data_IF_073444408045
#
_entry.id   IF_073444408045
#
_cell.length_a   1.000
_cell.length_b   1.000
_cell.length_c   1.000
_cell.angle_alpha   90.00
_cell.angle_beta   90.00
_cell.angle_gamma   90.00
#
_symmetry.space_group_name_H-M   'P 1'
#
loop_
_entity.id
_entity.type
_entity.pdbx_description
1 polymer ?
#
# COMPACT_ATOMS: atom_id res chain seq x y z
N UNK A 1 -13.56 -14.25 24.97
CA UNK A 1 -13.62 -13.70 24.17
C UNK A 1 -12.94 -12.29 24.94
N UNK A 2 -11.54 -12.25 24.62
CA UNK A 2 -10.20 -11.05 24.66
C UNK A 2 -11.49 -9.41 24.36
N UNK A 3 -11.58 -9.17 24.78
CA UNK A 3 -12.21 -7.54 24.26
C UNK A 3 -11.25 -6.62 23.40
N UNK A 4 -12.34 -7.04 22.15
CA UNK A 4 -12.20 -6.33 21.19
C UNK A 4 -11.21 -5.07 21.03
N UNK A 5 -10.73 -5.05 19.90
CA UNK A 5 -9.91 -3.39 20.19
C UNK A 5 -11.07 -2.10 20.26
N UNK A 6 -10.50 -1.29 20.54
CA UNK A 6 -11.41 0.11 20.78
C UNK A 6 -11.68 0.69 19.36
N UNK A 7 -12.18 0.24 18.74
CA UNK A 7 -12.15 1.04 17.24
C UNK A 7 -12.75 2.08 17.16
N UNK A 8 -13.22 3.38 18.06
CA UNK A 8 -13.50 4.75 18.03
C UNK A 8 -12.42 4.98 18.59
N UNK A 9 -11.49 4.38 19.30
CA UNK A 9 -10.38 5.08 20.07
C UNK A 9 -9.32 4.89 18.85
N UNK A 10 -9.05 4.45 18.22
CA UNK A 10 -8.25 3.47 16.65
C UNK A 10 -8.34 4.58 15.79
N UNK A 11 -9.22 4.98 14.95
CA UNK A 11 -9.70 5.81 13.89
C UNK A 11 -10.05 7.44 14.93
N UNK A 12 -10.03 7.44 16.27
CA UNK A 12 -9.64 8.84 16.84
C UNK A 12 -8.11 9.45 16.50
N UNK A 13 -7.35 8.44 16.98
CA UNK A 13 -5.92 8.28 16.93
C UNK A 13 -5.58 8.28 15.62
N UNK A 14 -5.73 7.68 14.49
CA UNK A 14 -5.52 7.64 13.28
C UNK A 14 -5.70 8.30 12.66
N UNK A 15 -7.01 9.47 13.07
CA UNK A 15 -7.60 10.83 12.63
C UNK A 15 -6.73 11.92 13.05
N UNK A 16 -6.45 12.25 14.46
CA UNK A 16 -5.36 12.99 15.01
C UNK A 16 -4.43 12.64 14.30
N UNK A 17 -3.61 11.90 14.47
CA UNK A 17 -1.98 11.65 13.33
C UNK A 17 -2.03 12.13 12.26
N UNK A 18 -3.03 12.07 11.36
CA UNK A 18 -3.28 12.38 9.88
C UNK A 18 -3.37 14.04 9.82
N UNK A 19 -4.19 14.28 10.95
CA UNK A 19 -4.21 15.74 10.68
C UNK A 19 -3.30 16.71 11.32
N UNK A 20 -2.40 16.34 12.28
CA UNK A 20 -1.30 16.71 12.91
C UNK A 20 0.07 16.67 12.16
N UNK A 21 0.16 15.30 11.42
CA UNK A 21 1.91 15.04 10.49
C UNK A 21 1.53 14.95 9.12
N UNK A 22 -0.25 15.04 8.63
CA UNK A 22 -0.38 14.12 7.11
C UNK A 22 -0.14 12.39 7.17
N UNK A 23 0.16 11.40 8.20
CA UNK A 23 0.38 10.47 8.54
C UNK A 23 -0.53 9.72 8.69
N UNK A 24 -0.86 8.49 9.07
CA UNK A 24 -1.72 7.90 10.14
C UNK A 24 -1.10 7.14 11.55
N UNK A 25 -0.07 7.39 11.32
CA UNK A 25 1.06 6.23 11.92
C UNK A 25 2.66 7.13 12.19
N UNK A 26 2.71 7.20 13.73
CA UNK A 26 4.02 8.09 13.92
C UNK A 26 5.28 7.36 12.63
N UNK A 27 5.75 8.13 12.19
CA UNK A 27 7.21 8.04 11.34
C UNK A 27 7.99 8.81 11.68
N UNK A 28 9.05 9.02 11.45
CA UNK A 28 10.54 9.63 11.40
C UNK A 28 10.09 11.21 9.77
N UNK A 29 10.53 12.10 10.09
CA UNK A 29 10.51 13.18 8.84
C UNK A 29 11.64 12.44 7.93
N UNK A 30 10.98 12.80 6.45
CA UNK A 30 11.74 12.07 5.25
C UNK A 30 11.82 10.98 4.99
N UNK A 31 10.98 9.79 5.55
CA UNK A 31 10.78 8.41 5.60
C UNK A 31 9.75 8.32 4.42
N UNK A 32 9.28 8.96 3.67
CA UNK A 32 8.40 8.84 2.40
C UNK A 32 9.46 8.99 1.73
N UNK A 33 10.21 9.53 1.31
CA UNK A 33 11.33 9.68 -0.18
C UNK A 33 11.99 9.25 0.29
N UNK A 34 13.07 8.32 1.08
CA UNK A 34 13.75 7.63 0.88
C UNK A 34 13.81 6.52 0.05
N UNK A 35 12.83 6.55 -0.80
CA UNK A 35 13.12 5.25 -1.74
C UNK A 35 13.53 5.48 -3.29
N UNK A 36 13.48 6.89 -2.81
CA UNK A 36 13.87 8.20 -4.49
C UNK A 36 15.49 8.24 -4.21
N UNK A 37 15.81 8.08 -3.19
CA UNK A 37 17.15 8.74 -2.51
C UNK A 37 18.30 8.00 -3.58
N UNK A 38 19.26 9.02 -4.23
CA UNK A 38 20.20 7.77 -5.51
C UNK A 38 19.13 7.59 -6.85
N UNK A 39 18.08 8.08 -6.58
CA UNK A 39 17.69 8.32 -8.27
C UNK A 39 17.62 9.41 -8.73
N UNK A 40 18.08 9.49 -10.45
CA UNK A 40 17.90 10.74 -10.82
C UNK A 40 16.32 10.99 -11.19
N UNK A 41 15.43 11.19 -10.74
CA UNK A 41 14.23 11.62 -10.97
C UNK A 41 13.64 13.07 -11.26
N UNK A 42 13.31 13.07 -12.46
CA UNK A 42 12.53 14.55 -12.79
C UNK A 42 11.73 15.22 -12.05
N UNK A 43 11.99 15.98 -10.99
CA UNK A 43 10.59 17.42 -10.42
C UNK A 43 10.05 18.61 -11.41
N UNK A 44 9.62 18.28 -12.59
CA UNK A 44 9.25 18.89 -13.73
C UNK A 44 9.60 18.42 -14.97
N UNK A 45 9.19 19.39 -16.36
CA UNK A 45 8.74 18.61 -17.39
C UNK A 45 7.83 17.79 -17.67
N UNK A 46 6.86 16.97 -17.28
CA UNK A 46 5.97 16.18 -17.32
C UNK A 46 5.02 16.33 -17.08
N UNK A 47 3.90 16.30 -17.87
CA UNK A 47 2.85 16.35 -17.49
C UNK A 47 1.89 15.03 -16.32
N UNK A 48 2.67 14.19 -15.92
CA UNK A 48 2.30 13.12 -15.41
C UNK A 48 3.35 13.33 -14.33
N UNK A 49 2.38 12.88 -12.86
CA UNK A 49 2.71 12.50 -11.75
C UNK A 49 3.16 11.64 -11.05
N UNK A 50 4.00 10.90 -10.43
CA UNK A 50 4.50 10.03 -9.88
C UNK A 50 4.00 10.42 -8.36
N UNK A 51 2.62 9.41 -8.38
CA UNK A 51 1.99 9.85 -6.85
C UNK A 51 2.01 8.40 -5.55
N UNK A 52 3.00 8.56 -5.33
CA UNK A 52 3.10 7.07 -4.27
C UNK A 52 2.37 7.08 -3.23
N UNK A 53 1.32 7.79 -2.48
CA UNK A 53 0.82 7.79 -1.69
C UNK A 53 0.69 7.27 -0.48
N UNK A 54 2.08 7.30 0.01
CA UNK A 54 3.03 6.78 1.42
C UNK A 54 2.42 5.45 1.65
N UNK A 55 1.75 4.74 0.72
CA UNK A 55 1.31 3.25 1.48
C UNK A 55 2.21 2.55 1.55
N UNK A 56 3.09 2.05 0.75
CA UNK A 56 4.42 1.29 0.64
C UNK A 56 5.37 1.83 1.65
N UNK A 57 5.84 2.86 2.18
CA UNK A 57 6.58 3.65 3.27
C UNK A 57 5.60 3.56 4.45
N UNK A 58 4.74 3.43 4.72
CA UNK A 58 4.11 3.21 5.73
C UNK A 58 3.93 1.31 6.61
N UNK A 59 3.60 0.92 5.25
CA UNK A 59 3.27 -0.46 5.82
C UNK A 59 4.44 -1.42 7.09
N UNK A 60 5.95 -1.13 6.57
CA UNK A 60 7.42 -1.41 8.08
C UNK A 60 6.59 -0.71 9.81
N UNK A 61 6.14 0.72 9.51
CA UNK A 61 5.63 1.53 10.62
C UNK A 61 3.89 1.09 11.39
N UNK A 62 3.00 0.57 10.26
CA UNK A 62 1.88 0.30 10.44
C UNK A 62 2.15 -1.53 11.02
N UNK A 63 3.29 -2.18 10.43
CA UNK A 63 3.83 -3.25 11.08
C UNK A 63 3.91 -3.35 12.52
N UNK A 64 5.11 -2.59 12.77
CA UNK A 64 5.46 -1.65 14.12
C UNK A 64 4.82 -1.56 14.57
N UNK A 65 3.48 -0.72 14.91
CA UNK A 65 2.26 -0.58 15.73
C UNK A 65 2.20 -1.54 15.86
N UNK A 66 1.55 -2.33 15.02
CA UNK A 66 0.49 -3.77 14.96
C UNK A 66 1.18 -4.64 16.00
N UNK A 67 2.83 -5.04 15.75
CA UNK A 67 3.32 -5.41 16.60
C UNK A 67 3.96 -5.17 18.07
N UNK A 68 3.57 -3.58 18.30
CA UNK A 68 3.63 -3.35 19.62
C UNK A 68 2.46 -3.82 20.47
N UNK A 69 1.16 -3.64 19.59
CA UNK A 69 -0.34 -3.51 20.38
C UNK A 69 -0.85 -5.35 20.35
N UNK A 70 0.12 -5.80 19.79
CA UNK A 70 -0.17 -7.93 19.96
C UNK A 70 0.55 -8.12 20.91
N UNK A 71 2.39 -7.33 21.27
CA UNK A 71 2.96 -7.74 22.37
C UNK A 71 2.55 -6.45 23.74
N UNK A 72 1.42 -6.05 23.62
CA UNK A 72 1.44 -5.80 25.09
C UNK A 72 -0.11 -6.78 25.28
N UNK A 73 -0.55 -7.09 24.35
CA UNK A 73 -2.43 -7.92 24.64
C UNK A 73 -3.31 -7.22 24.29
N UNK A 74 -3.02 -5.95 23.64
CA UNK A 74 -4.37 -4.83 23.38
C UNK A 74 -4.05 -3.74 23.72
N UNK A 75 -4.59 -2.70 23.42
CA UNK A 75 -4.36 -1.21 24.03
C UNK A 75 -5.86 -0.78 24.34
N UNK A 76 -5.33 -1.13 25.57
CA UNK A 76 -6.37 -0.07 26.90
C UNK A 76 -7.63 1.22 26.65
N UNK A 77 -8.66 1.24 26.56
CA UNK A 77 -9.50 2.84 26.06
C UNK A 77 -8.54 3.61 26.87
N UNK A 78 -8.07 3.71 27.66
CA UNK A 78 -7.66 4.88 28.35
C UNK A 78 -6.30 5.02 28.09
N UNK A 79 -5.39 4.06 27.11
CA UNK A 79 -3.96 4.51 26.70
C UNK A 79 -4.44 4.72 25.54
N UNK A 80 -5.23 4.67 24.97
CA UNK A 80 -6.02 4.65 23.50
C UNK A 80 -5.81 6.19 23.00
N UNK A 81 -6.86 6.44 24.41
CA UNK A 81 -7.02 8.52 24.52
C UNK A 81 -5.85 9.51 25.31
N UNK A 82 -5.22 8.82 25.99
CA UNK A 82 -3.53 9.35 26.04
C UNK A 82 -2.17 9.41 24.90
N UNK A 83 -2.63 8.60 24.33
CA UNK A 83 -1.89 8.42 23.28
C UNK A 83 -2.49 9.45 21.80
N UNK A 84 -4.05 9.81 21.79
CA UNK A 84 -5.04 10.43 20.77
C UNK A 84 -4.25 12.06 21.27
N UNK A 85 -4.45 12.25 22.91
CA UNK A 85 -3.97 14.14 23.07
C UNK A 85 -2.61 13.88 22.90
N UNK A 86 -1.42 13.01 23.47
CA UNK A 86 0.00 12.98 23.28
C UNK A 86 0.04 13.84 21.40
N UNK A 87 -0.76 12.43 20.45
CA UNK A 87 -0.75 12.80 18.91
C UNK A 87 -1.00 14.24 18.64
N UNK A 88 -2.04 14.56 19.16
CA UNK A 88 -2.23 16.57 19.43
C UNK A 88 -1.53 17.22 19.67
N UNK A 89 -0.60 16.91 21.13
CA UNK A 89 0.01 18.09 21.13
C UNK A 89 1.46 17.56 21.05
N UNK A 90 2.04 16.47 20.45
CA UNK A 90 3.53 16.32 20.25
C UNK A 90 3.33 14.78 19.68
N UNK A 91 3.07 15.15 18.27
CA UNK A 91 2.74 13.85 17.59
C UNK A 91 4.27 13.18 16.80
N UNK A 92 5.09 14.07 16.88
CA UNK A 92 6.56 13.44 16.74
C UNK A 92 7.33 13.11 17.59
N UNK A 93 6.82 12.83 18.92
CA UNK A 93 7.20 12.49 20.24
C UNK A 93 7.26 11.11 20.34
N UNK A 94 5.90 11.01 19.13
CA UNK A 94 5.58 9.25 19.39
C UNK A 94 6.58 7.78 17.99
N UNK A 95 7.10 9.14 17.36
CA UNK A 95 8.01 8.45 16.10
C UNK A 95 9.17 7.87 16.74
N UNK A 96 9.56 8.24 17.67
CA UNK A 96 11.07 7.46 18.72
C UNK A 96 10.51 6.62 19.24
N UNK A 97 9.50 5.86 19.48
CA UNK A 97 8.33 4.96 19.82
C UNK A 97 8.58 3.83 18.64
N UNK A 98 8.43 3.50 17.57
CA UNK A 98 8.04 3.12 17.03
C UNK A 98 9.06 2.45 15.51
N UNK A 99 9.92 1.52 15.91
CA UNK A 99 10.95 0.88 15.61
C UNK A 99 10.61 -0.24 14.19
N UNK A 100 10.25 0.26 12.90
CA UNK A 100 9.94 -0.79 11.77
C UNK A 100 11.02 -1.52 11.09
N UNK A 101 10.68 -2.82 11.09
CA UNK A 101 11.98 -3.52 10.55
C UNK A 101 12.51 -3.05 9.48
N UNK A 102 13.86 -2.82 9.82
CA UNK A 102 15.30 -2.76 8.68
C UNK A 102 14.85 -3.18 7.12
N UNK A 103 14.43 -4.80 7.15
CA UNK A 103 14.39 -5.08 6.01
C UNK A 103 12.66 -5.17 5.68
N UNK A 104 11.82 -5.02 5.68
CA UNK A 104 10.78 -4.64 5.73
C UNK A 104 10.88 -3.27 4.69
N UNK A 105 11.57 -2.61 5.43
CA UNK A 105 11.93 -0.85 5.27
C UNK A 105 12.36 -0.67 3.35
N UNK A 106 13.95 -1.51 3.42
CA UNK A 106 14.43 -2.21 2.33
C UNK A 106 13.45 -2.66 1.20
N UNK A 107 12.83 -3.90 1.42
CA UNK A 107 11.39 -4.42 0.49
C UNK A 107 10.81 -3.54 -0.02
N UNK A 108 10.44 -2.43 1.23
CA UNK A 108 9.18 -1.03 0.66
C UNK A 108 9.58 -0.28 -0.28
N UNK A 109 10.82 -0.15 -0.67
CA UNK A 109 12.16 0.99 -0.91
C UNK A 109 12.36 0.55 -2.27
N UNK A 110 12.55 -0.88 -2.29
CA UNK A 110 12.85 -1.71 -3.64
C UNK A 110 11.32 -1.76 -4.12
N UNK A 111 10.61 -2.19 -4.03
CA UNK A 111 9.41 -1.92 -4.60
C UNK A 111 9.04 -0.63 -5.66
N UNK A 112 9.24 0.18 -5.12
CA UNK A 112 8.68 1.76 -5.28
C UNK A 112 10.20 1.99 -6.54
N UNK A 113 11.40 1.54 -5.81
CA UNK A 113 12.27 1.69 -7.23
C UNK A 113 12.13 0.85 -8.47
N UNK A 114 11.37 -0.53 -8.27
CA UNK A 114 10.99 -1.23 -9.42
C UNK A 114 9.80 -0.58 -10.34
N UNK A 115 9.22 -0.14 -9.39
CA UNK A 115 7.81 0.81 -10.37
C UNK A 115 8.26 1.83 -10.93
N UNK A 116 8.91 2.55 -10.62
CA UNK A 116 9.81 3.57 -11.16
C UNK A 116 10.77 3.18 -12.31
N UNK A 117 11.63 2.47 -12.04
CA UNK A 117 12.30 1.75 -13.35
C UNK A 117 11.44 1.13 -14.32
N UNK A 118 10.23 0.03 -13.75
CA UNK A 118 9.08 -0.47 -15.35
C UNK A 118 8.79 0.50 -15.96
N UNK A 119 8.23 1.90 -15.30
CA UNK A 119 7.99 2.99 -15.84
C UNK A 119 8.82 3.45 -16.94
N UNK A 120 9.98 3.81 -16.37
CA UNK A 120 11.13 4.22 -17.77
C UNK A 120 11.07 3.63 -18.67
N UNK A 121 11.31 1.93 -18.43
CA UNK A 121 11.32 1.25 -19.69
C UNK A 121 10.55 1.34 -20.05
N UNK A 122 9.13 1.49 -19.93
CA UNK A 122 8.37 1.53 -20.56
C UNK A 122 8.09 2.92 -21.85
N UNK A 123 9.32 3.21 -21.37
CA UNK A 123 9.02 5.02 -22.08
C UNK A 123 8.19 6.06 -21.78
N UNK A 124 7.30 5.79 -19.95
CA UNK A 124 6.26 6.75 -19.37
C UNK A 124 7.18 7.90 -19.14
N UNK A 125 7.05 9.07 -19.71
CA UNK A 125 7.26 10.08 -18.63
C UNK A 125 7.09 10.49 -17.94
N UNK A 126 7.37 10.71 -16.69
CA UNK A 126 6.82 11.24 -15.02
C UNK A 126 8.06 12.23 -14.77
N UNK A 127 6.95 13.15 -13.83
CA UNK A 127 8.14 13.97 -12.97
C UNK A 127 7.49 13.33 -11.15
N UNK A 128 8.44 13.92 -10.34
CA UNK A 128 8.40 12.89 -8.83
C UNK A 128 9.28 13.91 -8.13
N UNK A 129 7.77 14.98 -7.44
CA UNK A 129 7.84 15.87 -6.65
C UNK A 129 8.00 15.50 -5.00
N UNK A 130 8.69 15.29 -4.43
CA UNK A 130 8.47 14.54 -3.21
C UNK A 130 7.61 15.28 -2.33
N UNK A 131 7.51 16.49 -1.94
CA UNK A 131 6.38 17.28 -1.78
C UNK A 131 5.24 16.84 -1.33
N UNK A 132 4.87 16.63 -2.54
CA UNK A 132 3.35 16.12 -2.76
C UNK A 132 3.20 14.67 -3.24
N UNK A 133 4.33 13.97 -4.01
CA UNK A 133 4.16 12.71 -4.51
C UNK A 133 4.42 11.99 -3.14
N UNK A 134 4.57 12.17 -2.48
CA UNK A 134 4.70 11.01 -0.84
C UNK A 134 3.80 11.42 -0.17
N UNK A 135 2.91 12.32 -0.54
CA UNK A 135 1.68 12.70 0.41
C UNK A 135 0.95 11.26 0.61
N UNK A 136 0.29 11.32 2.26
CA UNK A 136 -0.18 10.03 2.30
C UNK A 136 -2.04 10.09 1.53
N UNK A 137 -2.39 9.34 0.53
CA UNK A 137 -3.29 9.33 0.28
C UNK A 137 -5.24 9.07 0.97
N UNK A 138 -4.67 9.15 2.09
CA UNK A 138 -6.22 8.83 2.96
C UNK A 138 -6.38 7.91 3.17
N UNK A 139 -6.21 6.61 2.59
CA UNK A 139 -6.53 5.59 2.19
C UNK A 139 -7.00 4.93 2.97
N UNK A 140 -6.37 5.00 4.33
CA UNK A 140 -6.73 3.95 6.07
C UNK A 140 -7.97 4.59 6.17
N UNK A 141 -7.68 6.29 6.39
CA UNK A 141 -9.16 6.74 6.75
C UNK A 141 -10.57 6.51 6.20
N UNK A 142 -10.62 6.38 4.94
CA UNK A 142 -11.34 6.03 3.79
C UNK A 142 -11.91 4.29 4.22
N UNK A 143 -10.89 3.57 4.28
CA UNK A 143 -10.90 2.27 5.03
C UNK A 143 -12.07 2.19 6.29
N UNK A 144 -11.39 2.23 6.86
CA UNK A 144 -12.35 2.79 8.36
C UNK A 144 -13.68 3.23 8.30
N UNK A 145 -13.75 4.23 7.73
CA UNK A 145 -15.22 5.21 7.58
C UNK A 145 -15.19 6.17 8.20
N UNK A 146 -13.77 6.40 8.40
CA UNK A 146 -13.32 8.26 9.25
C UNK A 146 -13.86 9.75 8.02
N UNK A 147 -14.93 9.40 7.54
CA UNK A 147 -15.37 9.98 6.91
C UNK A 147 -14.89 11.87 6.96
N UNK A 148 -15.04 12.52 8.19
CA UNK A 148 -14.69 13.60 8.32
C UNK A 148 -13.09 13.95 7.90
N UNK A 149 -12.28 13.16 8.62
CA UNK A 149 -10.89 13.35 8.58
C UNK A 149 -10.18 13.22 7.14
N UNK A 150 -11.63 11.86 6.56
CA UNK A 150 -10.66 11.48 4.81
C UNK A 150 -11.15 12.91 3.96
N UNK A 151 -12.19 13.65 4.27
CA UNK A 151 -12.49 14.67 3.80
C UNK A 151 -11.91 15.77 3.67
N UNK A 152 -11.26 16.12 4.92
CA UNK A 152 -10.35 17.53 5.46
C UNK A 152 -9.16 17.05 4.59
N UNK A 153 -8.36 15.80 4.59
CA UNK A 153 -7.02 15.36 4.54
C UNK A 153 -7.45 15.57 2.73
N UNK A 154 -8.57 14.60 2.34
CA UNK A 154 -8.59 14.45 0.64
C UNK A 154 -8.56 15.77 -0.05
N UNK A 155 -8.73 17.33 0.52
CA UNK A 155 -8.52 18.46 0.09
C UNK A 155 -7.51 19.25 0.10
N UNK A 156 -6.73 18.77 1.49
CA UNK A 156 -5.23 18.93 1.35
C UNK A 156 -4.75 18.46 0.14
N UNK A 157 -4.34 17.30 0.08
CA UNK A 157 -3.92 16.51 -0.87
C UNK A 157 -4.08 16.43 -2.35
N UNK A 158 -5.56 16.62 -2.52
CA UNK A 158 -6.31 17.28 -4.21
C UNK A 158 -6.05 18.89 -4.54
N UNK A 159 -5.27 19.94 -3.26
CA UNK A 159 -4.81 20.76 -3.63
C UNK A 159 -3.32 20.91 -3.63
N UNK A 160 -2.76 20.14 -3.16
CA UNK A 160 -1.26 19.96 -3.37
C UNK A 160 -1.36 19.44 -4.74
N UNK A 161 -2.09 18.38 -5.01
CA UNK A 161 -1.36 17.75 -6.80
C UNK A 161 -2.35 18.69 -7.71
N UNK A 162 -3.28 19.49 -7.51
CA UNK A 162 -3.73 20.45 -8.68
C UNK A 162 -2.70 21.48 -8.84
N UNK A 163 -2.02 21.74 -7.94
CA UNK A 163 -0.88 23.29 -7.85
C UNK A 163 0.06 22.65 -8.65
N UNK A 164 0.28 21.60 -9.15
CA UNK A 164 1.22 21.25 -10.34
C UNK A 164 0.79 21.27 -11.81
N UNK A 165 -0.48 21.48 -12.17
CA UNK A 165 -1.41 21.28 -12.92
C UNK A 165 -0.70 20.55 -14.41
N UNK A 166 -0.62 18.96 -13.14
CA UNK A 166 -0.51 17.84 -14.40
C UNK A 166 -1.87 17.28 -14.41
N UNK A 167 -1.98 16.73 -15.59
CA UNK A 167 -3.19 16.21 -16.21
C UNK A 167 -3.20 14.98 -16.08
N UNK A 168 -2.30 14.31 -15.67
CA UNK A 168 -2.55 12.91 -14.88
C UNK A 168 -1.59 12.52 -13.81
N UNK A 169 -2.10 11.84 -13.09
CA UNK A 169 -1.42 11.39 -11.93
C UNK A 169 -1.11 9.32 -11.96
N UNK A 170 0.05 9.12 -11.87
CA UNK A 170 0.59 7.89 -11.79
C UNK A 170 0.30 7.40 -10.34
N UNK A 171 -0.39 6.12 -9.92
CA UNK A 171 -0.75 5.70 -8.75
C UNK A 171 0.29 4.64 -8.69
N UNK A 172 0.90 3.99 -7.73
CA UNK A 172 1.57 2.31 -7.52
C UNK A 172 0.91 1.63 -6.72
N UNK A 173 -0.18 1.74 -6.07
CA UNK A 173 -0.90 0.72 -5.28
C UNK A 173 -2.20 1.34 -5.61
N UNK A 174 -2.88 -0.32 -5.25
CA UNK A 174 -4.96 0.02 -5.40
C UNK A 174 -6.02 1.06 -4.56
N UNK A 175 -4.86 0.87 -3.27
CA UNK A 175 -6.00 2.20 -2.11
C UNK A 175 -5.29 3.77 -2.77
N UNK A 176 -4.31 3.68 -2.59
CA UNK A 176 -4.18 5.36 -3.16
C UNK A 176 -4.77 5.43 -4.61
N UNK A 177 -4.92 4.45 -5.58
CA UNK A 177 -5.80 4.80 -6.85
C UNK A 177 -7.17 4.86 -6.72
N UNK A 178 -7.67 3.87 -5.90
CA UNK A 178 -9.04 4.06 -5.78
C UNK A 178 -9.37 5.63 -4.94
N UNK A 179 -8.73 5.98 -4.07
CA UNK A 179 -9.12 7.00 -3.20
C UNK A 179 -8.59 8.37 -3.84
N UNK A 180 -7.98 8.53 -4.60
CA UNK A 180 -7.79 9.87 -5.61
C UNK A 180 -9.06 9.72 -6.99
N UNK A 181 -9.16 8.34 -6.99
CA UNK A 181 -10.26 8.32 -8.20
C UNK A 181 -11.84 9.18 -7.34
N UNK A 182 -11.91 8.26 -6.03
CA UNK A 182 -13.26 8.84 -5.90
C UNK A 182 -12.64 10.69 -4.96
N UNK A 183 -11.52 10.86 -4.93
CA UNK A 183 -11.67 12.64 -4.64
C UNK A 183 -12.06 13.07 -6.34
N UNK A 184 -11.36 12.25 -7.25
CA UNK A 184 -11.56 12.98 -8.58
C UNK A 184 -13.31 13.00 -8.93
N UNK A 185 -13.80 12.13 -8.58
CA UNK A 185 -15.54 11.84 -8.83
C UNK A 185 -16.15 12.64 -8.07
N UNK A 186 -15.63 12.99 -7.23
CA UNK A 186 -16.15 14.24 -6.41
C UNK A 186 -15.83 15.77 -7.11
N UNK A 187 -15.13 15.92 -7.40
CA UNK A 187 -14.76 17.47 -8.22
C UNK A 187 -13.91 17.98 -7.56
N UNK A 188 -12.88 17.64 -6.45
CA UNK A 188 -12.05 17.56 -5.74
C UNK A 188 -10.64 17.55 -6.73
N UNK A 189 -9.99 16.31 -7.16
CA UNK A 189 -8.60 16.60 -8.06
C UNK A 189 -9.10 16.49 -9.52
N UNK A 190 -8.40 17.63 -10.53
CA UNK A 190 -8.45 17.74 -11.47
C UNK A 190 -7.78 16.88 -12.26
N UNK A 191 -6.67 16.14 -12.45
CA UNK A 191 -5.88 15.16 -13.58
C UNK A 191 -6.75 13.81 -13.00
N UNK A 192 -6.58 13.35 -14.62
CA UNK A 192 -6.93 11.42 -14.23
C UNK A 192 -5.76 10.92 -13.51
N UNK A 193 -6.70 9.71 -12.90
CA UNK A 193 -5.48 8.82 -12.30
C UNK A 193 -5.50 7.46 -12.59
N UNK A 194 -4.18 6.87 -12.94
CA UNK A 194 -3.91 5.73 -13.48
C UNK A 194 -3.13 5.03 -12.71
N UNK A 195 -3.28 3.61 -12.45
CA UNK A 195 -2.25 2.73 -11.97
C UNK A 195 -1.00 3.04 -12.69
N UNK A 196 0.00 2.53 -11.96
CA UNK A 196 1.38 2.12 -13.00
C UNK A 196 1.09 0.50 -13.59
N UNK A 197 0.21 0.00 -13.15
CA UNK A 197 0.10 -1.20 -14.01
C UNK A 197 -0.82 -1.22 -15.30
N UNK A 198 -1.57 -0.11 -15.59
CA UNK A 198 -2.32 0.04 -16.82
C UNK A 198 -0.83 0.66 -18.16
N UNK A 199 0.31 1.47 -17.22
CA UNK A 199 1.76 1.88 -17.74
C UNK A 199 2.57 1.27 -18.50
N UNK A 200 2.72 0.43 -17.95
CA UNK A 200 3.51 -0.94 -17.77
C UNK A 200 3.97 -1.33 -19.11
N UNK A 201 4.46 -1.30 -19.93
CA UNK A 201 4.40 -2.41 -21.48
C UNK A 201 5.27 -3.13 -21.22
N UNK A 202 5.00 -4.27 -21.91
CA UNK A 202 4.74 -5.76 -21.70
C UNK A 202 6.45 -5.76 -22.14
N UNK A 203 7.11 -5.08 -23.18
CA UNK A 203 8.60 -5.04 -23.16
C UNK A 203 9.47 -4.75 -22.56
N UNK A 204 8.91 -3.97 -21.55
CA UNK A 204 9.54 -3.18 -20.25
C UNK A 204 9.94 -4.56 -19.14
N UNK A 205 8.79 -5.74 -19.08
CA UNK A 205 9.42 -6.71 -18.36
C UNK A 205 11.02 -7.31 -18.42
N UNK A 206 11.36 -7.75 -17.67
CA UNK A 206 12.22 -8.64 -17.70
C UNK A 206 11.74 -10.04 -17.33
N UNK A 207 12.55 -11.26 -18.76
CA UNK A 207 12.32 -12.47 -18.39
C UNK A 207 12.98 -13.22 -17.69
N UNK A 208 11.62 -14.08 -16.69
CA UNK A 208 12.44 -14.97 -15.24
C UNK A 208 11.74 -16.29 -15.67
N UNK A 209 12.65 -17.37 -16.39
CA UNK A 209 12.00 -18.15 -17.24
C UNK A 209 11.67 -19.55 -15.92
N UNK A 210 10.99 -20.51 -16.12
CA UNK A 210 10.64 -21.91 -15.10
C UNK A 210 10.50 -21.52 -14.01
N UNK A 211 9.32 -20.31 -14.06
CA UNK A 211 9.18 -19.70 -12.56
C UNK A 211 7.79 -19.67 -12.66
N UNK A 212 6.75 -20.60 -11.84
CA UNK A 212 5.75 -20.28 -11.58
C UNK A 212 4.87 -19.97 -10.20
N UNK A 213 3.81 -19.09 -10.31
CA UNK A 213 3.35 -18.29 -9.22
C UNK A 213 1.59 -18.52 -9.62
N UNK A 214 1.40 -17.55 -8.29
CA UNK A 214 -0.33 -17.77 -8.28
C UNK A 214 -0.60 -16.28 -7.81
N UNK A 215 -1.57 -15.87 -8.15
CA UNK A 215 -1.78 -14.65 -7.79
C UNK A 215 -2.91 -14.34 -6.88
N UNK A 216 -2.57 -13.59 -5.41
CA UNK A 216 -3.41 -13.07 -4.98
C UNK A 216 -3.86 -11.26 -5.52
N UNK A 217 -4.79 -11.48 -6.37
CA UNK A 217 -5.82 -10.19 -6.85
C UNK A 217 -5.98 -8.91 -5.61
N UNK A 218 -5.64 -7.87 -5.71
CA UNK A 218 -6.05 -7.17 -4.52
C UNK A 218 -7.94 -7.17 -4.97
N UNK A 219 -8.68 -7.11 -4.09
CA UNK A 219 -10.10 -7.06 -3.86
C UNK A 219 -10.25 -5.18 -4.56
N UNK A 220 -9.52 -4.38 -4.59
CA UNK A 220 -9.79 -3.47 -5.09
C UNK A 220 -9.34 -3.10 -7.04
N UNK A 221 -8.24 -3.57 -6.56
CA UNK A 221 -8.14 -3.70 -8.54
C UNK A 221 -8.69 -4.89 -9.51
N UNK A 222 -9.47 -5.69 -8.88
CA UNK A 222 -10.07 -6.75 -9.06
C UNK A 222 -12.00 -6.44 -9.30
N UNK A 223 -12.26 -5.90 -8.67
CA UNK A 223 -13.60 -5.12 -8.32
C UNK A 223 -14.19 -3.91 -8.34
N UNK A 224 -13.21 -2.86 -7.93
CA UNK A 224 -13.23 -1.20 -8.00
C UNK A 224 -12.65 -0.64 -9.49
N UNK A 225 -11.45 -0.95 -9.63
CA UNK A 225 -10.52 -0.72 -10.80
C UNK A 225 -10.86 -1.73 -11.82
N UNK A 226 -11.53 -3.05 -11.75
CA UNK A 226 -11.13 -3.80 -13.18
C UNK A 226 -9.89 -3.78 -13.83
N UNK A 227 -8.89 -3.85 -13.27
CA UNK A 227 -7.60 -4.38 -13.47
C UNK A 227 -6.30 -5.42 -13.06
N UNK A 228 -7.31 -6.53 -12.79
CA UNK A 228 -7.13 -8.22 -12.57
C UNK A 228 -6.46 -8.88 -13.61
N UNK A 229 -6.67 -8.55 -14.88
CA UNK A 229 -5.99 -8.59 -15.82
C UNK A 229 -5.04 -8.64 -16.22
N UNK A 230 -4.53 -7.13 -15.85
CA UNK A 230 -3.01 -6.49 -16.40
C UNK A 230 -2.06 -7.22 -15.69
N UNK A 231 -2.20 -7.82 -14.22
CA UNK A 231 -1.22 -8.50 -13.46
C UNK A 231 -0.65 -9.86 -14.76
N UNK A 232 -2.20 -10.79 -14.79
CA UNK A 232 -1.63 -11.89 -16.08
C UNK A 232 -0.82 -11.56 -16.81
N UNK A 233 -1.25 -10.41 -17.66
CA UNK A 233 -0.49 -10.13 -18.61
C UNK A 233 0.82 -9.71 -18.75
N UNK A 234 1.18 -9.29 -18.07
CA UNK A 234 2.47 -8.31 -17.62
C UNK A 234 3.68 -9.71 -17.13
N UNK A 235 3.26 -10.58 -16.04
CA UNK A 235 3.81 -12.04 -15.90
C UNK A 235 3.41 -12.75 -16.83
N UNK A 236 2.56 -12.65 -17.54
CA UNK A 236 2.83 -14.21 -19.32
C UNK A 236 4.01 -12.75 -20.32
N UNK A 237 4.08 -11.89 -20.17
CA UNK A 237 5.85 -11.27 -20.94
C UNK A 237 6.88 -11.79 -20.30
N UNK A 238 6.11 -11.76 -18.76
CA UNK A 238 7.94 -12.34 -18.38
C UNK A 238 8.29 -13.21 -18.26
N UNK A 239 7.49 -14.42 -19.03
CA UNK A 239 7.38 -15.79 -19.15
C UNK A 239 7.53 -16.25 -17.90
N UNK A 240 6.11 -16.04 -16.50
CA UNK A 240 6.23 -16.32 -15.78
C UNK A 240 4.84 -17.15 -15.59
N UNK A 241 4.28 -18.54 -15.13
CA UNK A 241 3.44 -19.21 -15.37
C UNK A 241 2.73 -18.34 -14.10
N UNK A 242 1.69 -18.77 -14.69
CA UNK A 242 0.07 -18.67 -13.32
C UNK A 242 -0.91 -20.13 -13.18
N UNK A 243 -0.40 -20.43 -12.03
CA UNK A 243 -1.40 -21.26 -11.61
C UNK A 243 -2.42 -20.30 -11.10
N UNK A 244 -3.67 -20.52 -11.70
CA UNK A 244 -4.84 -19.95 -11.12
C UNK A 244 -5.51 -20.64 -10.15
N UNK A 245 -5.95 -19.83 -8.99
CA UNK A 245 -6.48 -19.78 -7.82
C UNK A 245 -7.99 -20.13 -8.12
N UNK A 246 -8.70 -21.02 -7.25
CA UNK A 246 -10.28 -20.98 -7.17
C UNK A 246 -11.00 -19.66 -7.36
N UNK A 247 -10.54 -18.84 -6.02
CA UNK A 247 -11.10 -17.38 -6.06
C UNK A 247 -9.86 -16.32 -6.52
N UNK A 248 -10.03 -16.09 -8.06
CA UNK A 248 -9.04 -15.55 -8.39
C UNK A 248 -9.99 -13.96 -9.62
N UNK A 249 -9.45 -12.86 -9.40
CA UNK A 249 -9.82 -12.09 -10.30
C UNK A 249 -11.28 -11.48 -9.65
N UNK A 250 -11.82 -11.18 -10.22
CA UNK A 250 -12.90 -10.67 -9.71
C UNK A 250 -13.67 -11.67 -8.36
N UNK A 251 -13.27 -12.41 -8.27
CA UNK A 251 -14.13 -13.56 -7.00
C UNK A 251 -12.96 -13.45 -6.36
N UNK A 252 -11.34 -12.50 -6.36
CA UNK A 252 -11.14 -12.91 -5.15
C UNK A 252 -11.75 -12.77 -3.98
N UNK A 253 -10.61 -13.77 -2.89
CA UNK A 253 -11.25 -13.31 -1.31
C UNK A 253 -10.14 -12.23 -0.69
N UNK A 254 -10.90 -11.86 0.24
CA UNK A 254 -9.61 -10.65 1.09
C UNK A 254 -8.90 -11.61 1.59
N UNK A 255 -7.38 -10.73 1.74
CA UNK A 255 -6.59 -10.70 2.43
C UNK A 255 -6.42 -10.53 3.79
N UNK A 256 -7.81 -9.97 4.59
CA UNK A 256 -7.94 -9.35 5.77
C UNK A 256 -7.06 -8.59 6.16
N UNK A 257 -6.60 -7.70 5.42
CA UNK A 257 -5.73 -6.14 5.77
C UNK A 257 -6.42 -5.31 6.69
N UNK A 258 -7.54 -4.92 5.57
CA UNK A 258 -8.61 -3.67 6.61
C UNK A 258 -9.50 -4.41 8.17
N UNK A 259 -9.29 -5.45 8.24
CA UNK A 259 -10.38 -5.94 9.60
C UNK A 259 -8.76 -5.90 10.07
N UNK A 260 -8.10 -5.87 9.98
CA UNK A 260 -6.69 -5.75 11.25
C UNK A 260 -7.12 -4.25 12.23
N UNK A 261 -7.43 -2.96 11.77
CA UNK A 261 -7.56 -2.21 12.93
C UNK A 261 -8.81 -2.24 13.79
N UNK A 262 -10.36 -3.48 13.27
CA UNK A 262 -10.98 -3.86 14.38
C UNK A 262 -10.39 -4.92 14.79
N UNK A 263 -10.03 -6.19 14.65
CA UNK A 263 -9.29 -7.15 15.40
C UNK A 263 -8.19 -7.83 14.70
N UNK A 264 -7.12 -7.82 15.02
CA UNK A 264 -5.74 -7.98 14.78
C UNK A 264 -6.07 -9.94 14.29
N UNK A 265 -6.95 -10.11 15.07
CA UNK A 265 -6.85 -11.96 15.82
C UNK A 265 -7.81 -12.57 14.13
N UNK A 266 -9.06 -11.80 13.92
CA UNK A 266 -9.95 -11.92 12.74
C UNK A 266 -8.83 -11.82 11.22
N UNK A 267 -8.42 -11.09 11.06
CA UNK A 267 -6.93 -10.68 9.98
C UNK A 267 -6.25 -11.58 9.91
N UNK A 268 -5.63 -12.17 10.79
CA UNK A 268 -4.40 -13.21 10.97
C UNK A 268 -5.23 -14.18 10.38
N UNK A 269 -6.60 -15.03 11.12
CA UNK A 269 -7.37 -16.03 10.43
C UNK A 269 -7.72 -16.32 8.91
N UNK A 270 -8.21 -14.70 8.74
CA UNK A 270 -8.59 -14.46 7.56
C UNK A 270 -7.46 -14.50 6.03
N UNK A 271 -6.39 -14.23 6.81
CA UNK A 271 -4.98 -14.48 5.96
C UNK A 271 -4.87 -15.81 6.09
N UNK A 272 -4.35 -15.87 6.98
CA UNK A 272 -4.22 -17.83 7.00
C UNK A 272 -5.01 -18.66 6.02
N UNK A 273 -5.97 -18.22 5.96
CA UNK A 273 -7.11 -19.30 5.30
C UNK A 273 -6.77 -18.79 3.25
N UNK A 274 -6.60 -17.47 3.31
CA UNK A 274 -6.28 -17.07 1.60
C UNK A 274 -4.93 -18.12 1.72
N UNK A 275 -4.08 -17.43 2.21
CA UNK A 275 -3.05 -18.38 1.87
C UNK A 275 -2.38 -19.57 1.78
N UNK A 276 -2.99 -20.30 2.75
CA UNK A 276 -3.70 -21.95 2.67
C UNK A 276 -4.51 -22.17 1.13
N UNK A 277 -5.11 -21.41 0.59
CA UNK A 277 -6.02 -22.06 -0.47
C UNK A 277 -4.89 -21.85 -1.68
N UNK A 278 -4.14 -20.11 -1.62
CA UNK A 278 -3.10 -20.06 -2.52
C UNK A 278 -2.21 -20.88 -2.59
N UNK A 279 -1.48 -21.41 -1.48
CA UNK A 279 -0.43 -22.07 -1.77
C UNK A 279 -0.96 -23.88 -1.78
N UNK A 280 -1.95 -24.05 -2.29
CA UNK A 280 -2.33 -25.30 -3.22
C UNK A 280 -2.00 -25.19 -4.92
N UNK A 281 -1.78 -23.78 -5.14
CA UNK A 281 -1.81 -23.44 -6.55
C UNK A 281 0.17 -23.37 -7.05
N UNK A 282 0.71 -22.51 -5.86
CA UNK A 282 2.16 -22.21 -5.96
C UNK A 282 2.36 -22.23 -4.68
N UNK A 283 4.01 -22.17 -4.26
CA UNK A 283 5.01 -21.70 -3.14
C UNK A 283 5.05 -20.07 -3.28
N UNK A 284 4.75 -19.63 -4.32
CA UNK A 284 5.11 -18.17 -4.39
C UNK A 284 3.62 -17.66 -4.64
N UNK A 285 3.43 -16.49 -4.17
CA UNK A 285 2.09 -15.88 -4.18
C UNK A 285 2.57 -14.77 -4.56
N UNK A 286 1.97 -13.79 -5.69
CA UNK A 286 2.06 -12.72 -6.31
C UNK A 286 0.79 -11.85 -5.97
N UNK A 287 0.91 -10.82 -5.19
CA UNK A 287 0.72 -9.86 -5.05
C UNK A 287 1.05 -8.18 -5.40
N UNK A 288 -0.19 -7.47 -5.34
CA UNK A 288 0.14 -5.83 -6.34
C UNK A 288 -0.31 -4.81 -5.20
N UNK A 289 -0.95 -5.05 -3.78
CA UNK A 289 -0.90 -4.34 -3.12
C UNK A 289 0.01 -4.55 -1.36
N UNK A 290 0.66 -3.54 -1.21
CA UNK A 290 1.02 -3.30 0.00
C UNK A 290 0.50 -4.22 1.00
N UNK A 291 -1.25 -3.85 1.32
CA UNK A 291 -1.69 -4.64 2.65
C UNK A 291 -2.04 -5.70 2.56
N UNK A 292 -1.88 -6.38 0.91
CA UNK A 292 -2.17 -7.93 1.25
C UNK A 292 -0.97 -8.44 1.31
N UNK A 293 0.69 -7.78 0.59
CA UNK A 293 1.56 -8.02 0.32
C UNK A 293 2.11 -8.34 2.10
N UNK A 294 2.12 -7.50 3.18
CA UNK A 294 2.02 -7.31 4.40
C UNK A 294 1.23 -8.57 5.22
N UNK A 295 -0.24 -8.46 5.16
CA UNK A 295 -0.72 -9.53 6.07
C UNK A 295 -0.42 -10.67 5.45
N UNK A 296 -0.59 -11.69 4.17
CA UNK A 296 -0.56 -12.75 4.00
C UNK A 296 1.14 -12.92 4.11
N UNK A 297 2.40 -12.16 4.17
CA UNK A 297 3.22 -12.50 4.46
C UNK A 297 3.49 -12.46 5.81
N UNK A 298 2.95 -11.83 6.71
CA UNK A 298 2.85 -12.17 8.27
C UNK A 298 2.28 -13.59 8.35
N UNK A 299 1.03 -14.57 7.40
CA UNK A 299 0.60 -15.39 7.63
C UNK A 299 1.60 -16.47 6.98
N UNK A 300 2.60 -15.86 5.93
CA UNK A 300 3.57 -17.21 5.33
C UNK A 300 4.86 -17.49 6.25
N UNK A 301 4.72 -16.56 7.13
CA UNK A 301 5.77 -17.26 8.27
C UNK A 301 5.23 -18.50 9.02
N UNK A 302 4.50 -18.99 8.92
CA UNK A 302 3.57 -19.81 9.36
C UNK A 302 3.40 -21.59 8.19
N UNK A 303 3.58 -21.27 7.60
CA UNK A 303 3.61 -22.01 6.30
C UNK A 303 5.01 -22.33 5.67
N UNK A 304 5.86 -24.02 5.68
CA UNK A 304 6.75 -24.07 4.96
C UNK A 304 6.92 -23.62 3.86
N UNK A 305 8.24 -23.12 2.94
CA UNK A 305 8.23 -23.14 2.08
C UNK A 305 7.34 -22.44 1.00
N UNK A 306 6.46 -21.32 1.65
CA UNK A 306 5.31 -20.48 1.21
C UNK A 306 6.24 -18.69 1.28
N UNK A 307 6.42 -18.24 -0.26
CA UNK A 307 6.36 -17.07 -0.22
C UNK A 307 5.78 -16.11 -0.75
N UNK A 308 5.49 -14.74 -0.12
CA UNK A 308 4.57 -13.90 -0.54
C UNK A 308 6.31 -12.40 -1.51
N UNK A 309 5.50 -12.28 -2.50
CA UNK A 309 6.52 -11.40 -3.58
C UNK A 309 5.35 -10.35 -4.13
N UNK A 310 5.88 -9.41 -4.30
CA UNK A 310 5.12 -8.03 -5.01
C UNK A 310 5.64 -8.35 -6.72
N UNK A 311 4.81 -7.78 -6.97
CA UNK A 311 4.35 -8.15 -8.38
C UNK A 311 5.90 -7.25 -9.10
N UNK A 312 5.68 -6.07 -8.78
CA UNK A 312 6.87 -5.36 -9.38
C UNK A 312 8.43 -5.75 -9.24
N UNK A 313 8.36 -6.47 -8.23
CA UNK A 313 9.99 -6.85 -8.10
C UNK A 313 9.82 -8.51 -8.91
N UNK A 314 8.80 -9.20 -9.48
CA UNK A 314 8.69 -10.25 -10.44
C UNK A 314 9.32 -9.55 -11.99
N UNK A 315 8.60 -8.19 -11.96
CA UNK A 315 8.63 -7.86 -13.33
C UNK A 315 9.97 -7.07 -13.32
N UNK A 316 10.78 -6.99 -12.51
CA UNK A 316 11.61 -5.92 -12.62
C UNK A 316 13.32 -7.12 -12.84
N UNK A 317 12.66 -8.12 -12.07
CA UNK A 317 14.01 -9.07 -11.98
C UNK A 317 14.53 -8.97 -10.44
N UNK A 318 13.97 -8.60 -9.69
CA UNK A 318 14.10 -8.26 -8.04
C UNK A 318 14.13 -9.39 -7.19
N UNK A 319 13.75 -10.42 -7.64
CA UNK A 319 13.52 -11.57 -6.57
C UNK A 319 14.35 -11.79 -5.82
#
# INVERSE_FOLDING_TARGET
VKEGLDVKGVIEFLSAMTEETGYPVPAPSGFASRWSEGLDLPRGGSERLLFTGALYQLMPYLNAVVRLVEGLGGLPRAALKSLTLLARQRPWALAGLIRPDSEEVRASELILRSIAALLRRSGVDFMYVPEVSDLYSGALLLDLGAVDAFEAHAMRVSKAINSLNVSEVITVDPHTALTLTIMRRRGLLRPSVRSYLELVSPVAVLRTEGFTVTVHDSCIYARDLDLWERSRNLLASALVQVSEARRSGRRTSCCGGPVEALSPFMSRRVAEERLRELARYSKVVVTMCPICASNLSRAAARLDGVRVVDLALVLSGNL
#
